data_IF_008509125194
#
_entry.id   IF_008509125194
#
_cell.length_a   1.000
_cell.length_b   1.000
_cell.length_c   1.000
_cell.angle_alpha   90.00
_cell.angle_beta   90.00
_cell.angle_gamma   90.00
#
_symmetry.space_group_name_H-M   'P 1'
#
loop_
_entity.id
_entity.type
_entity.pdbx_description
1 polymer ?
#
# COMPACT_ATOMS: atom_id res chain seq x y z
N UNK A 1 16.17 -25.60 -14.61
CA UNK A 1 14.95 -24.43 -14.30
C UNK A 1 14.62 -23.86 -15.23
N UNK A 2 13.37 -23.52 -15.73
CA UNK A 2 12.91 -22.61 -16.83
C UNK A 2 12.82 -21.24 -16.19
N UNK A 3 13.30 -20.56 -16.19
CA UNK A 3 12.37 -19.35 -16.17
C UNK A 3 11.27 -18.92 -16.19
N UNK A 4 10.59 -18.57 -15.28
CA UNK A 4 9.25 -17.90 -15.54
C UNK A 4 8.96 -16.67 -16.18
N UNK A 5 8.18 -16.23 -17.33
CA UNK A 5 8.21 -15.66 -18.22
C UNK A 5 7.23 -14.74 -17.11
N UNK A 6 7.85 -13.46 -16.94
CA UNK A 6 6.97 -12.28 -16.37
C UNK A 6 6.78 -11.75 -17.02
N UNK A 7 5.51 -11.52 -16.70
CA UNK A 7 4.43 -10.67 -17.24
C UNK A 7 4.76 -9.37 -17.78
N UNK A 8 3.91 -8.68 -18.92
CA UNK A 8 4.45 -7.01 -18.90
C UNK A 8 4.07 -6.37 -17.88
N UNK A 9 5.20 -5.39 -17.75
CA UNK A 9 5.27 -4.43 -16.49
C UNK A 9 4.04 -3.50 -16.34
N UNK A 10 2.99 -3.53 -15.50
CA UNK A 10 1.51 -2.74 -15.54
C UNK A 10 1.24 -1.87 -15.22
N UNK A 11 2.30 -1.14 -14.25
CA UNK A 11 1.97 0.07 -13.73
C UNK A 11 3.11 0.29 -12.41
N UNK A 12 3.51 1.62 -12.63
CA UNK A 12 4.49 2.17 -11.33
C UNK A 12 3.35 2.47 -10.43
N UNK A 13 3.78 1.84 -9.15
CA UNK A 13 2.88 2.34 -7.69
C UNK A 13 3.97 3.54 -6.94
N UNK A 14 3.70 4.43 -6.14
CA UNK A 14 4.30 5.29 -5.63
C UNK A 14 4.19 4.84 -4.46
N UNK A 15 5.41 4.48 -3.54
CA UNK A 15 5.46 4.41 -2.26
C UNK A 15 5.63 5.92 -1.01
N UNK A 16 4.76 6.19 -0.36
CA UNK A 16 4.66 7.11 0.31
C UNK A 16 5.04 6.84 2.01
N UNK A 17 6.50 7.40 2.58
CA UNK A 17 6.91 7.54 3.74
C UNK A 17 5.79 8.07 5.12
N UNK A 18 5.29 7.32 5.75
CA UNK A 18 4.68 8.78 6.32
C UNK A 18 4.78 8.34 8.19
N UNK A 19 4.63 9.20 8.75
CA UNK A 19 4.75 8.97 10.35
C UNK A 19 4.67 8.39 11.26
N UNK A 20 2.70 7.92 11.19
CA UNK A 20 2.31 7.22 11.73
C UNK A 20 1.72 6.44 10.96
N UNK A 21 1.32 4.84 11.36
CA UNK A 21 0.47 4.09 10.27
C UNK A 21 -1.06 4.27 10.57
N UNK A 22 -1.28 4.00 12.20
CA UNK A 22 -2.54 4.48 12.22
C UNK A 22 -3.28 5.51 12.16
N UNK A 23 -2.35 6.41 12.09
CA UNK A 23 -3.25 7.82 11.48
C UNK A 23 -3.91 8.32 10.26
N UNK A 24 -2.52 7.73 9.41
CA UNK A 24 -2.33 7.42 8.03
C UNK A 24 -3.73 6.67 7.09
N UNK A 25 -4.12 5.70 7.53
CA UNK A 25 -4.58 4.75 7.43
C UNK A 25 -6.09 5.36 7.91
N UNK A 26 -6.39 5.57 8.97
CA UNK A 26 -7.86 6.53 9.18
C UNK A 26 -8.20 7.56 8.50
N UNK A 27 -7.30 8.51 8.42
CA UNK A 27 -7.38 9.37 7.39
C UNK A 27 -7.83 9.19 6.00
N UNK A 28 -6.48 8.13 5.65
CA UNK A 28 -7.08 7.82 3.76
C UNK A 28 -8.22 6.81 3.82
N UNK A 29 -8.57 5.94 4.43
CA UNK A 29 -9.69 5.42 5.02
C UNK A 29 -11.09 5.95 5.06
N UNK A 30 -11.00 6.72 6.22
CA UNK A 30 -12.60 7.52 6.61
C UNK A 30 -12.31 9.11 6.18
N UNK A 31 -11.46 9.81 5.49
CA UNK A 31 -11.90 10.96 5.10
C UNK A 31 -11.57 10.98 3.92
N UNK A 32 -10.48 10.62 2.91
CA UNK A 32 -10.42 10.19 1.64
C UNK A 32 -11.16 9.15 0.73
N UNK A 33 -12.13 7.92 1.60
CA UNK A 33 -12.33 7.17 0.69
C UNK A 33 -11.86 5.95 -0.23
N UNK A 34 -10.44 5.97 0.85
CA UNK A 34 -9.29 4.85 -0.42
C UNK A 34 -9.98 3.14 0.56
N UNK A 35 -9.89 2.73 -0.38
CA UNK A 35 -9.91 0.86 0.40
C UNK A 35 -8.57 0.82 0.72
N UNK A 36 -8.66 0.52 1.65
CA UNK A 36 -6.91 -0.61 2.10
C UNK A 36 -7.02 -1.95 1.43
N UNK A 37 -6.23 -2.11 0.43
CA UNK A 37 -5.97 -3.40 -0.42
C UNK A 37 -5.08 -4.27 0.62
N UNK A 38 -3.99 -3.92 1.10
CA UNK A 38 -3.41 -5.11 2.06
C UNK A 38 -3.06 -4.06 3.46
N UNK A 39 -2.65 -4.63 4.34
CA UNK A 39 -1.78 -4.29 5.52
C UNK A 39 -0.42 -5.25 5.73
N UNK A 40 0.84 -5.15 5.69
CA UNK A 40 1.59 -5.62 6.51
C UNK A 40 2.29 -5.12 7.87
N UNK A 41 3.19 -6.22 8.37
CA UNK A 41 2.77 -7.51 8.91
C UNK A 41 1.08 -7.76 9.13
N UNK A 42 0.66 -8.73 8.85
CA UNK A 42 -0.89 -8.93 9.04
C UNK A 42 -1.11 -9.14 10.49
N UNK A 43 -0.42 -9.26 11.38
CA UNK A 43 -0.53 -9.34 12.44
C UNK A 43 0.58 -8.78 13.13
N UNK A 44 0.69 -7.69 14.36
CA UNK A 44 0.98 -6.72 15.38
C UNK A 44 1.15 -5.39 14.48
N UNK A 45 2.06 -4.71 14.71
CA UNK A 45 2.12 -3.50 13.99
C UNK A 45 2.10 -3.21 12.97
N UNK A 46 1.39 -2.53 11.82
CA UNK A 46 0.95 -2.31 10.54
C UNK A 46 2.47 -1.64 10.00
N UNK A 47 3.47 -1.62 9.08
CA UNK A 47 4.51 -0.90 8.75
C UNK A 47 4.42 -1.16 7.07
N UNK A 48 3.18 -1.57 6.26
CA UNK A 48 3.02 -1.27 4.96
C UNK A 48 1.22 -1.24 5.19
N UNK A 49 1.08 -0.87 4.28
CA UNK A 49 -0.26 -1.02 3.40
C UNK A 49 -0.04 -0.37 1.66
N UNK A 50 -1.20 -1.29 1.04
CA UNK A 50 -1.51 -0.72 -0.05
C UNK A 50 -2.84 -0.28 -0.08
N UNK A 51 -3.18 1.37 -0.89
CA UNK A 51 -4.29 2.00 -0.76
C UNK A 51 -4.69 1.99 -2.43
N UNK A 52 -6.03 1.94 -2.54
CA UNK A 52 -6.81 2.05 -3.70
C UNK A 52 -8.44 2.91 -3.74
N UNK A 53 -8.40 4.20 -4.82
CA UNK A 53 -9.34 4.24 -4.93
C UNK A 53 -9.46 4.85 -6.61
N UNK A 54 -10.80 4.67 -7.24
CA UNK A 54 -11.13 4.76 -8.44
C UNK A 54 -10.33 4.76 -9.61
N UNK A 55 -9.18 3.25 -9.48
CA UNK A 55 -7.91 3.34 -10.42
C UNK A 55 -6.31 3.79 -10.00
N UNK A 56 -6.30 4.82 -8.98
CA UNK A 56 -5.60 5.06 -8.35
C UNK A 56 -4.77 4.52 -7.26
N UNK A 57 -3.36 3.54 -7.30
CA UNK A 57 -2.90 3.09 -6.55
C UNK A 57 -1.21 4.10 -5.62
N UNK A 58 -1.25 3.43 -4.28
CA UNK A 58 -0.28 4.33 -3.98
C UNK A 58 -0.15 3.16 -2.62
N UNK A 59 1.51 2.74 -2.38
CA UNK A 59 1.68 2.33 -0.67
C UNK A 59 2.29 3.13 0.20
N UNK A 60 1.97 3.42 1.68
CA UNK A 60 2.56 3.56 2.73
C UNK A 60 3.20 2.92 3.27
N UNK A 61 4.23 3.43 4.10
CA UNK A 61 5.21 2.44 4.50
C UNK A 61 5.74 3.88 5.94
N UNK A 62 6.02 3.36 7.25
CA UNK A 62 7.00 3.89 8.21
C UNK A 62 8.52 3.66 8.34
N UNK A 63 8.89 2.13 7.36
CA UNK A 63 10.06 1.68 7.68
C UNK A 63 11.27 2.22 6.41
N UNK A 64 11.22 3.25 5.86
CA UNK A 64 12.14 3.83 4.80
C UNK A 64 12.82 4.64 4.97
#
# INVERSE_FOLDING_TARGET
>A
MSRAKVGPMREIVPLLQVGDMETSLGYYQQVLDFAVDFVWPAEGEARWAGLSRDGVHFMITIDL
#
